data_IF_339754146919
#
_entry.id   IF_339754146919
#
_cell.length_a   1.000
_cell.length_b   1.000
_cell.length_c   1.000
_cell.angle_alpha   90.00
_cell.angle_beta   90.00
_cell.angle_gamma   90.00
#
_symmetry.space_group_name_H-M   'P 1'
#
loop_
_entity.id
_entity.type
_entity.pdbx_description
1 polymer ?
#
# COMPACT_ATOMS: atom_id res chain seq x y z
N UNK A 1 22.18 -0.01 -5.13
CA UNK A 1 22.83 -0.78 -4.25
C UNK A 1 23.88 -0.77 -4.19
N UNK A 2 24.42 -1.06 -2.78
CA UNK A 2 25.93 -1.04 -2.68
C UNK A 2 26.46 -2.61 -1.66
N UNK A 3 27.55 -3.28 -0.93
CA UNK A 3 27.18 -4.10 -0.62
C UNK A 3 27.15 -3.24 1.18
N UNK A 4 27.70 -2.11 1.32
CA UNK A 4 27.64 -1.45 2.52
C UNK A 4 26.38 -1.31 2.73
N UNK A 5 25.14 -0.76 1.44
CA UNK A 5 23.63 -0.33 1.93
C UNK A 5 23.39 -2.12 2.54
N UNK A 6 23.26 -2.98 1.78
CA UNK A 6 22.70 -4.03 2.17
C UNK A 6 23.11 -4.66 3.66
N UNK A 7 24.33 -3.99 3.86
CA UNK A 7 24.80 -4.62 5.34
C UNK A 7 24.04 -3.92 6.37
N UNK A 8 24.07 -2.51 5.94
CA UNK A 8 22.66 -1.39 6.97
C UNK A 8 21.93 -1.88 6.96
N UNK A 9 21.29 -2.08 5.91
CA UNK A 9 20.24 -2.50 6.10
C UNK A 9 19.64 -3.70 6.72
N UNK A 10 20.20 -4.58 6.41
CA UNK A 10 20.17 -6.23 8.03
C UNK A 10 20.36 -5.42 9.09
N UNK A 11 20.78 -4.29 9.33
CA UNK A 11 21.00 -4.06 10.79
C UNK A 11 19.99 -3.02 11.47
N UNK A 12 19.77 -2.09 10.27
CA UNK A 12 19.50 -0.55 10.98
C UNK A 12 17.36 -1.23 10.98
N UNK A 13 17.00 -2.05 9.83
CA UNK A 13 15.40 -2.80 9.96
C UNK A 13 15.10 -3.18 11.26
N UNK A 14 15.68 -4.44 11.63
CA UNK A 14 15.73 -4.96 13.34
C UNK A 14 16.00 -3.65 14.43
N UNK A 15 16.27 -2.94 14.25
CA UNK A 15 17.13 -1.72 15.48
C UNK A 15 15.92 -1.20 15.37
N UNK A 16 14.83 -0.52 14.40
CA UNK A 16 13.31 -0.21 14.24
C UNK A 16 12.54 -0.67 14.54
N UNK A 17 12.16 -1.93 13.81
CA UNK A 17 11.31 -3.21 14.36
C UNK A 17 11.07 -2.97 16.35
N UNK A 18 12.40 -3.22 16.73
CA UNK A 18 12.34 -3.53 17.66
C UNK A 18 12.23 -1.94 18.76
N UNK A 19 12.45 -0.95 18.40
CA UNK A 19 12.06 0.03 18.49
C UNK A 19 10.79 0.42 19.05
N UNK A 20 10.25 0.23 17.86
CA UNK A 20 8.95 0.74 17.38
C UNK A 20 8.17 -0.19 18.36
N UNK A 21 8.54 -1.71 18.14
CA UNK A 21 7.15 -3.00 18.49
C UNK A 21 7.51 -2.98 20.28
N UNK A 22 8.92 -2.96 20.33
CA UNK A 22 9.19 -3.54 21.71
C UNK A 22 9.46 -2.43 23.13
N UNK A 23 9.90 -1.35 22.49
CA UNK A 23 10.60 -0.44 23.49
C UNK A 23 9.04 0.67 23.53
N UNK A 24 8.25 1.05 22.29
CA UNK A 24 7.76 2.25 22.53
C UNK A 24 5.89 1.08 22.48
N UNK A 25 6.08 -0.42 22.09
CA UNK A 25 5.34 -1.21 22.96
C UNK A 25 4.04 -0.84 21.39
N UNK A 26 4.11 -0.64 20.46
CA UNK A 26 3.14 -0.34 19.31
C UNK A 26 2.46 -1.60 18.76
N UNK A 27 1.52 -1.89 18.59
CA UNK A 27 1.34 -2.91 18.13
C UNK A 27 0.65 -2.50 16.63
N UNK A 28 0.26 -4.01 15.79
CA UNK A 28 0.21 -4.53 14.44
C UNK A 28 1.22 -4.46 13.83
N UNK A 29 2.32 -3.65 13.94
CA UNK A 29 4.16 -3.99 13.11
C UNK A 29 4.22 -5.03 12.51
N UNK A 30 4.60 -4.80 11.16
CA UNK A 30 4.50 -6.20 10.24
C UNK A 30 6.17 -6.32 10.52
N UNK A 31 6.57 -5.33 9.69
CA UNK A 31 7.83 -4.95 9.43
C UNK A 31 8.35 -3.91 8.70
N UNK A 32 9.57 -3.26 9.29
CA UNK A 32 10.27 -1.75 9.09
C UNK A 32 10.86 -1.96 7.53
N UNK A 33 10.64 -1.27 6.71
CA UNK A 33 11.15 -1.47 5.38
C UNK A 33 12.74 -0.41 4.96
N UNK A 34 13.66 -0.25 4.94
CA UNK A 34 14.61 0.85 4.38
C UNK A 34 14.45 0.68 2.73
N UNK A 35 14.22 2.20 2.23
CA UNK A 35 14.54 2.07 0.39
C UNK A 35 15.70 2.26 0.41
N UNK A 36 16.37 1.46 -0.87
CA UNK A 36 17.84 1.50 -0.84
C UNK A 36 17.85 2.32 -2.11
N UNK A 37 17.24 2.37 -3.45
CA UNK A 37 17.40 2.68 -4.36
C UNK A 37 17.98 4.22 -4.45
N UNK A 38 18.71 4.72 -5.28
CA UNK A 38 18.84 6.27 -4.77
C UNK A 38 18.67 7.12 -3.79
N UNK A 39 18.69 6.34 -2.43
CA UNK A 39 18.48 6.76 -1.33
C UNK A 39 18.48 6.31 -0.18
N UNK A 40 19.68 5.26 -0.39
CA UNK A 40 21.49 4.93 0.63
C UNK A 40 20.45 4.61 2.02
N UNK A 41 18.88 4.03 1.95
CA UNK A 41 18.31 3.46 3.34
C UNK A 41 17.98 4.44 4.13
N UNK A 42 18.41 5.64 4.27
CA UNK A 42 18.02 6.77 5.30
C UNK A 42 16.95 7.13 4.61
N UNK A 43 16.86 8.02 3.58
CA UNK A 43 15.74 8.79 3.37
C UNK A 43 14.27 8.78 3.34
N UNK A 44 13.46 7.28 2.69
CA UNK A 44 12.91 6.81 3.01
C UNK A 44 12.46 5.81 3.50
N UNK A 45 11.45 5.60 4.24
CA UNK A 45 11.13 4.46 5.62
C UNK A 45 9.97 3.92 5.15
N UNK A 46 9.16 3.10 5.47
CA UNK A 46 8.37 2.11 5.30
C UNK A 46 8.03 1.03 6.54
N UNK A 47 6.70 1.28 7.33
CA UNK A 47 6.18 0.94 8.45
C UNK A 47 4.66 0.03 7.68
N UNK A 48 5.47 -1.34 7.77
CA UNK A 48 4.04 -2.23 7.42
C UNK A 48 3.27 -2.57 8.65
N UNK A 49 1.76 -2.21 8.28
CA UNK A 49 0.62 -3.20 9.30
C UNK A 49 0.38 -4.30 9.29
N UNK A 50 -0.20 -4.54 10.31
CA UNK A 50 -1.69 -5.46 9.73
C UNK A 50 -2.52 -4.56 9.57
N UNK A 51 -3.89 -5.04 8.72
CA UNK A 51 -4.97 -4.76 8.47
C UNK A 51 -5.92 -3.88 9.95
N UNK A 52 -6.35 -3.38 9.43
CA UNK A 52 -7.14 -2.20 10.84
C UNK A 52 -6.27 -2.13 12.36
N UNK A 53 -5.22 -1.51 11.83
CA UNK A 53 -4.41 -1.16 12.91
C UNK A 53 -5.15 -0.09 13.59
N UNK A 54 -5.45 0.50 14.41
CA UNK A 54 -5.88 1.75 15.07
C UNK A 54 -5.35 3.10 14.62
N UNK A 55 -5.67 3.84 14.00
CA UNK A 55 -5.34 5.15 13.99
C UNK A 55 -3.96 5.65 14.72
N UNK A 56 -4.34 5.72 16.25
CA UNK A 56 -3.52 6.15 16.79
C UNK A 56 -1.95 5.11 17.18
N UNK A 57 -2.40 3.90 17.02
CA UNK A 57 -0.90 2.95 16.73
C UNK A 57 0.14 3.22 15.65
N UNK A 58 -0.52 3.85 14.50
CA UNK A 58 -0.12 4.51 13.10
C UNK A 58 0.56 5.50 13.11
N UNK A 59 0.26 6.56 13.67
CA UNK A 59 0.59 7.79 14.09
C UNK A 59 1.87 7.63 15.39
N UNK A 60 1.81 6.86 16.10
CA UNK A 60 2.76 6.69 17.06
C UNK A 60 4.16 6.12 16.52
N UNK A 61 3.62 5.03 15.89
CA UNK A 61 4.62 4.67 15.07
C UNK A 61 5.50 5.88 13.93
N UNK A 62 4.90 6.28 13.22
CA UNK A 62 5.64 7.64 12.43
C UNK A 62 6.42 8.36 13.10
N UNK A 63 5.83 8.85 14.37
CA UNK A 63 6.22 9.72 15.11
C UNK A 63 7.83 9.54 15.77
N UNK A 64 7.86 7.85 16.12
CA UNK A 64 8.48 6.90 17.03
C UNK A 64 9.61 6.89 15.69
N UNK A 65 9.71 6.76 14.65
CA UNK A 65 10.48 6.33 13.87
C UNK A 65 11.44 7.60 13.25
N UNK A 66 10.43 8.61 13.37
CA UNK A 66 11.03 9.82 12.83
C UNK A 66 11.70 10.15 13.70
N UNK A 67 11.79 10.05 15.16
CA UNK A 67 12.76 10.74 16.26
C UNK A 67 14.14 9.89 16.77
N UNK A 68 14.08 8.35 15.94
CA UNK A 68 15.07 7.61 16.94
C UNK A 68 16.43 7.84 15.86
N UNK A 69 16.75 8.02 14.71
CA UNK A 69 17.84 8.44 14.17
C UNK A 69 17.85 9.45 13.65
N UNK A 70 18.55 10.64 13.65
CA UNK A 70 18.40 11.97 13.18
C UNK A 70 19.08 12.29 11.61
N UNK A 71 19.55 11.18 11.28
CA UNK A 71 20.16 10.56 9.69
C UNK A 71 18.64 10.49 8.91
N UNK A 72 18.21 9.32 9.63
CA UNK A 72 17.32 8.65 8.89
C UNK A 72 15.48 8.60 9.18
N UNK A 73 14.86 8.54 8.17
CA UNK A 73 13.35 8.89 7.94
C UNK A 73 12.70 10.46 7.80
N UNK A 74 13.42 10.87 6.78
CA UNK A 74 13.11 12.10 5.68
C UNK A 74 11.66 11.78 5.41
N UNK A 75 11.09 10.92 5.18
CA UNK A 75 9.81 10.20 4.17
C UNK A 75 9.43 8.99 5.40
N UNK A 76 8.58 8.81 6.31
CA UNK A 76 8.08 7.78 6.89
C UNK A 76 6.96 7.83 6.54
N UNK A 77 6.71 6.28 5.58
CA UNK A 77 4.91 6.08 5.57
C UNK A 77 4.45 4.73 5.69
N UNK A 78 3.45 5.01 6.33
CA UNK A 78 2.97 4.01 6.64
C UNK A 78 2.31 3.46 5.68
N UNK A 79 2.18 1.80 5.68
CA UNK A 79 1.33 0.77 4.72
C UNK A 79 0.96 0.16 5.22
N UNK A 80 0.17 -1.05 4.61
CA UNK A 80 -0.74 -2.57 4.86
C UNK A 80 0.37 -3.51 4.51
N UNK A 81 -0.22 -4.81 5.12
CA UNK A 81 0.98 -5.64 4.75
C UNK A 81 0.80 -6.03 3.75
N UNK A 82 -0.12 -5.93 2.73
CA UNK A 82 -0.59 -6.47 1.51
C UNK A 82 0.27 -5.49 0.23
N UNK A 83 0.83 -4.55 0.72
CA UNK A 83 2.23 -3.65 -0.03
C UNK A 83 3.24 -3.89 0.13
N UNK A 84 3.69 -4.39 -0.85
CA UNK A 84 5.32 -4.79 -0.75
C UNK A 84 5.99 -3.43 -1.42
N UNK A 85 6.87 -3.21 -0.13
CA UNK A 85 7.51 -1.93 -0.24
C UNK A 85 9.24 -1.66 -1.16
N UNK A 86 9.34 -3.15 -1.39
CA UNK A 86 10.19 -3.12 -2.35
C UNK A 86 9.65 -2.62 -4.26
N UNK A 87 8.19 -3.20 -4.49
CA UNK A 87 7.58 -2.25 -5.76
C UNK A 87 7.06 -1.07 -5.77
N UNK A 88 7.66 0.44 -6.31
CA UNK A 88 7.39 1.96 -5.99
C UNK A 88 6.00 2.30 -6.58
N UNK A 89 5.47 0.76 -7.26
CA UNK A 89 4.11 1.31 -8.03
C UNK A 89 3.20 0.84 -7.13
N UNK A 90 3.33 -0.76 -6.18
CA UNK A 90 2.49 -0.45 -5.01
C UNK A 90 2.39 0.58 -4.04
N UNK A 91 3.57 1.10 -3.43
CA UNK A 91 3.36 2.09 -2.99
C UNK A 91 2.68 3.37 -3.18
N UNK A 92 3.06 4.17 -4.64
CA UNK A 92 2.63 5.13 -5.08
C UNK A 92 0.69 4.84 -5.25
N UNK A 93 0.20 4.12 -5.59
CA UNK A 93 -0.88 2.92 -5.39
C UNK A 93 -1.53 3.39 -4.14
N UNK A 94 -1.06 2.25 -3.05
CA UNK A 94 -1.73 2.83 -2.02
C UNK A 94 -1.42 4.15 -1.09
N UNK A 95 -0.27 5.11 -1.74
CA UNK A 95 -0.43 6.77 -1.58
C UNK A 95 -1.43 7.35 -2.15
N UNK A 96 -2.10 7.15 -3.01
CA UNK A 96 -2.58 7.83 -3.98
C UNK A 96 -4.32 7.53 -4.00
N UNK A 97 -4.63 6.01 -3.31
CA UNK A 97 -6.00 5.43 -3.38
C UNK A 97 -6.40 5.86 -1.83
N UNK A 98 -5.48 5.39 -1.00
CA UNK A 98 -5.69 5.07 0.47
C UNK A 98 -5.01 6.46 1.60
N UNK A 99 -4.48 7.03 1.08
CA UNK A 99 -3.86 8.52 1.55
C UNK A 99 -4.68 9.89 1.34
N UNK A 100 -5.45 11.03 1.94
CA UNK A 100 -6.05 11.88 1.81
C UNK A 100 -4.88 12.86 2.55
N UNK A 101 -4.25 13.67 1.50
CA UNK A 101 -2.93 14.67 2.11
C UNK A 101 -3.04 15.77 2.96
N UNK A 102 -4.78 16.04 2.73
CA UNK A 102 -5.08 16.98 3.90
C UNK A 102 -5.24 16.70 5.49
N UNK A 103 -5.22 15.53 5.65
CA UNK A 103 -5.44 14.62 7.26
C UNK A 103 -4.30 13.41 7.19
N UNK A 104 -3.58 13.14 6.32
CA UNK A 104 -3.03 11.52 6.43
C UNK A 104 -1.93 11.77 6.24
N UNK A 105 -1.58 13.45 6.26
CA UNK A 105 0.13 13.63 6.14
C UNK A 105 0.32 14.87 7.32
N UNK A 106 1.60 14.78 7.61
CA UNK A 106 2.33 15.63 8.92
C UNK A 106 3.58 16.21 8.18
N UNK A 107 4.08 17.50 8.81
CA UNK A 107 4.85 17.50 7.98
C UNK A 107 6.07 18.65 9.30
N UNK A 108 7.04 17.84 10.04
CA UNK A 108 7.41 17.86 10.81
C UNK A 108 9.01 19.18 10.45
N UNK A 109 9.14 20.08 11.10
CA UNK A 109 9.71 20.85 10.98
C UNK A 109 10.97 20.43 11.79
N UNK A 110 12.45 21.78 11.83
CA UNK A 110 13.47 21.32 12.43
C UNK A 110 14.29 19.97 12.85
N UNK A 111 14.24 19.53 11.33
CA UNK A 111 15.03 17.97 11.16
C UNK A 111 16.55 18.79 11.00
N UNK A 112 17.64 18.14 11.52
CA UNK A 112 19.12 18.26 11.45
C UNK A 112 19.36 17.82 9.88
N UNK A 113 19.89 18.45 8.95
CA UNK A 113 20.07 18.63 7.37
C UNK A 113 20.78 16.84 7.65
N UNK A 114 20.87 15.77 6.37
CA UNK A 114 22.10 15.15 6.34
C UNK A 114 21.87 15.37 4.70
N UNK A 115 23.17 15.42 4.28
CA UNK A 115 23.95 15.92 2.86
C UNK A 115 23.95 16.74 2.01
N UNK A 116 23.91 17.84 0.99
CA UNK A 116 24.29 19.17 0.47
C UNK A 116 22.93 20.19 1.38
N UNK A 117 23.53 21.06 1.83
CA UNK A 117 22.40 22.07 2.32
C UNK A 117 21.55 22.67 1.13
N UNK A 118 19.89 22.75 1.37
CA UNK A 118 19.28 23.83 0.69
C UNK A 118 19.35 25.40 1.09
N UNK A 119 20.17 25.88 0.24
CA UNK A 119 20.24 27.50 0.05
C UNK A 119 19.11 28.60 0.26
N UNK A 120 17.74 27.73 0.14
CA UNK A 120 16.78 28.58 0.59
C UNK A 120 16.54 28.62 1.78
N UNK A 121 17.14 27.93 2.68
CA UNK A 121 16.97 27.94 4.11
C UNK A 121 18.11 28.25 5.02
N UNK A 122 17.88 29.99 5.51
CA UNK A 122 18.74 29.90 6.64
C UNK A 122 19.43 29.00 7.72
N UNK A 123 20.81 28.62 7.93
CA UNK A 123 20.75 27.68 8.89
C UNK A 123 20.54 26.51 8.40
N UNK A 124 19.97 26.19 7.55
CA UNK A 124 20.49 25.30 6.93
C UNK A 124 19.53 23.76 7.28
N UNK A 125 18.31 23.58 8.23
CA UNK A 125 17.48 23.18 8.68
C UNK A 125 16.35 22.33 7.15
N UNK A 126 15.99 20.92 8.23
CA UNK A 126 15.35 20.26 6.78
C UNK A 126 14.42 19.84 7.68
N UNK A 127 13.25 19.14 7.40
CA UNK A 127 11.68 19.05 7.47
C UNK A 127 11.52 17.42 7.28
N UNK A 128 10.90 16.12 8.11
CA UNK A 128 10.40 15.11 8.10
C UNK A 128 9.03 14.87 7.38
N UNK A 129 8.73 14.34 6.15
CA UNK A 129 7.01 13.61 6.26
C UNK A 129 6.57 12.67 6.70
N UNK A 130 5.55 12.52 7.73
CA UNK A 130 5.02 11.40 7.67
C UNK A 130 3.72 11.43 6.70
N UNK A 131 3.78 10.14 6.29
CA UNK A 131 2.36 9.59 5.51
C UNK A 131 1.63 8.48 6.31
N UNK A 132 0.40 8.72 5.97
CA UNK A 132 -0.70 7.38 6.56
C UNK A 132 -1.17 6.67 5.40
N UNK A 133 -0.68 5.85 4.43
CA UNK A 133 -1.20 5.25 3.56
C UNK A 133 -1.77 4.08 3.48
N UNK A 134 -2.11 3.52 4.74
CA UNK A 134 -3.11 2.37 4.70
C UNK A 134 -4.06 2.32 4.59
N UNK A 135 -5.04 1.31 4.77
CA UNK A 135 -5.84 1.12 4.39
C UNK A 135 -7.74 1.86 5.22
N UNK A 136 -8.24 2.44 5.21
CA UNK A 136 -9.29 3.22 6.09
C UNK A 136 -10.28 2.49 5.96
N UNK A 137 -10.90 2.34 4.85
CA UNK A 137 -12.24 1.60 4.49
C UNK A 137 -12.11 0.42 3.39
N UNK A 138 -13.09 -0.68 3.89
CA UNK A 138 -13.14 -1.27 2.34
C UNK A 138 -13.67 -0.90 1.00
N UNK A 139 -11.85 -1.39 -0.14
CA UNK A 139 -12.04 -0.84 -1.11
C UNK A 139 -12.45 -2.27 -2.37
N UNK A 140 -12.98 -2.11 -3.09
CA UNK A 140 -13.10 -2.77 -4.32
C UNK A 140 -11.52 -3.43 -4.77
N UNK A 141 -11.63 -5.05 -5.22
CA UNK A 141 -10.33 -5.49 -5.18
C UNK A 141 -9.53 -4.89 -6.33
N UNK A 142 -8.09 -5.67 -6.20
CA UNK A 142 -7.18 -4.77 -7.25
C UNK A 142 -7.34 -5.41 -8.66
N UNK A 143 -7.42 -4.41 -9.56
CA UNK A 143 -8.08 -4.55 -11.05
C UNK A 143 -6.68 -5.65 -11.60
N UNK A 144 -6.71 -6.59 -11.43
CA UNK A 144 -5.92 -8.29 -11.48
C UNK A 144 -6.76 -9.54 -11.81
N UNK A 145 -6.38 -10.14 -12.48
CA UNK A 145 -7.36 -11.10 -12.45
C UNK A 145 -7.12 -12.09 -11.36
N UNK A 146 -8.10 -13.32 -11.01
CA UNK A 146 -8.04 -13.42 -9.99
C UNK A 146 -6.14 -14.94 -10.32
N UNK A 147 -6.35 -15.86 -9.23
CA UNK A 147 -5.07 -16.25 -8.81
C UNK A 147 -4.94 -17.56 -10.06
N UNK A 148 -6.11 -17.87 -10.26
CA UNK A 148 -6.85 -19.49 -10.63
C UNK A 148 -6.41 -18.62 -12.66
N UNK A 149 -6.67 -17.60 -12.67
CA UNK A 149 -6.59 -17.31 -14.33
C UNK A 149 -5.12 -16.82 -14.58
N UNK A 150 -4.32 -16.44 -13.48
CA UNK A 150 -2.83 -16.22 -13.56
C UNK A 150 -2.01 -17.54 -13.67
N UNK A 151 -2.64 -18.78 -12.71
CA UNK A 151 -1.79 -19.39 -12.81
C UNK A 151 -1.87 -20.74 -14.19
N UNK A 152 -3.44 -20.35 -14.57
CA UNK A 152 -3.57 -21.09 -15.78
C UNK A 152 -2.38 -20.87 -16.80
N UNK A 153 -2.86 -19.05 -16.86
CA UNK A 153 -1.94 -18.40 -18.21
C UNK A 153 -0.43 -18.56 -18.36
N UNK A 154 0.15 -18.89 -16.68
CA UNK A 154 1.78 -19.68 -17.03
C UNK A 154 1.53 -20.87 -17.30
N UNK A 155 0.49 -21.72 -17.06
CA UNK A 155 0.86 -23.05 -17.56
C UNK A 155 1.19 -22.93 -19.04
N UNK A 156 0.53 -22.54 -19.79
CA UNK A 156 0.12 -21.92 -21.42
C UNK A 156 1.43 -21.40 -21.66
N UNK A 157 2.04 -20.28 -20.71
CA UNK A 157 2.74 -19.25 -21.22
C UNK A 157 4.36 -20.13 -21.43
N UNK A 158 4.62 -21.59 -20.24
CA UNK A 158 5.39 -22.34 -20.07
C UNK A 158 5.41 -23.36 -21.45
N UNK A 159 3.92 -24.28 -21.98
CA UNK A 159 3.93 -24.63 -22.63
C UNK A 159 4.23 -24.55 -24.70
N UNK A 160 3.82 -23.08 -24.22
CA UNK A 160 4.00 -21.97 -25.31
C UNK A 160 5.93 -21.84 -25.91
N UNK A 161 6.66 -22.60 -24.96
CA UNK A 161 7.98 -21.99 -24.27
C UNK A 161 8.64 -20.73 -24.74
N UNK A 162 7.57 -19.78 -24.53
CA UNK A 162 7.90 -18.70 -24.14
C UNK A 162 9.14 -18.26 -22.74
N UNK A 163 9.83 -17.03 -23.37
CA UNK A 163 11.10 -16.11 -21.80
C UNK A 163 10.55 -16.73 -20.49
N UNK A 164 11.06 -16.82 -19.95
CA UNK A 164 11.12 -17.16 -18.30
C UNK A 164 10.26 -16.03 -17.59
N UNK A 165 9.26 -16.05 -17.07
CA UNK A 165 8.39 -15.01 -16.19
C UNK A 165 9.43 -14.55 -15.20
N UNK A 166 8.52 -13.17 -15.41
CA UNK A 166 9.21 -12.32 -13.61
C UNK A 166 8.34 -11.66 -12.92
N UNK A 167 7.48 -12.15 -12.55
CA UNK A 167 6.08 -11.86 -11.76
C UNK A 167 6.63 -10.63 -10.80
N UNK A 168 5.53 -9.89 -11.30
CA UNK A 168 6.14 -8.50 -10.27
C UNK A 168 4.49 -8.60 -9.34
N UNK A 169 4.92 -8.19 -7.82
CA UNK A 169 4.23 -8.37 -6.93
C UNK A 169 2.84 -6.94 -6.70
N UNK A 170 1.52 -6.91 -6.69
CA UNK A 170 0.81 -8.25 -6.61
C UNK A 170 0.90 -9.31 -7.90
N UNK A 171 0.89 -10.27 -7.67
CA UNK A 171 0.90 -11.41 -9.07
C UNK A 171 -0.41 -11.00 -9.32
N UNK A 172 -1.74 -11.43 -8.65
CA UNK A 172 -2.52 -11.65 -8.74
C UNK A 172 -4.05 -10.65 -7.81
N UNK A 173 -5.09 -10.72 -8.63
CA UNK A 173 -6.00 -10.05 -7.52
C UNK A 173 -6.15 -10.36 -6.50
N UNK A 174 -6.67 -9.49 -5.55
CA UNK A 174 -7.51 -9.96 -3.90
C UNK A 174 -8.40 -9.32 -3.40
N UNK A 175 -8.75 -9.67 -2.93
CA UNK A 175 -10.45 -8.60 -1.72
C UNK A 175 -9.44 -8.21 -1.01
N UNK A 176 -10.13 -6.57 -0.72
CA UNK A 176 -9.93 -5.21 -0.13
C UNK A 176 -11.15 -5.19 0.68
N UNK A 177 -11.71 -6.11 0.91
CA UNK A 177 -13.06 -6.14 1.35
C UNK A 177 -14.12 -5.82 0.95
N UNK A 178 -14.18 -4.87 -0.35
CA UNK A 178 -15.46 -3.94 -1.09
C UNK A 178 -15.72 -5.08 -2.08
N UNK A 179 -16.17 -6.65 -2.06
CA UNK A 179 -16.56 -7.52 -2.61
C UNK A 179 -17.70 -8.29 -2.60
N UNK A 180 -19.28 -8.00 -2.93
CA UNK A 180 -19.61 -8.99 -2.75
C UNK A 180 -20.03 -10.27 -3.41
N UNK A 181 -20.94 -11.35 -3.00
CA UNK A 181 -21.20 -12.73 -3.68
C UNK A 181 -21.77 -12.40 -4.87
N UNK A 182 -22.89 -11.53 -4.96
CA UNK A 182 -23.61 -11.02 -6.23
C UNK A 182 -22.51 -10.79 -7.32
N UNK A 183 -21.49 -10.04 -6.89
CA UNK A 183 -20.14 -9.81 -8.05
C UNK A 183 -19.31 -11.13 -8.02
N UNK A 184 -19.63 -11.59 -7.10
CA UNK A 184 -18.20 -13.05 -7.37
C UNK A 184 -19.47 -13.83 -8.66
N UNK A 185 -20.25 -14.15 -8.69
CA UNK A 185 -21.30 -14.70 -9.21
C UNK A 185 -21.57 -13.79 -10.88
N UNK A 186 -21.46 -12.68 -10.52
CA UNK A 186 -21.39 -11.61 -12.24
C UNK A 186 -20.05 -11.99 -12.45
N UNK A 187 -19.04 -12.06 -12.24
CA UNK A 187 -17.99 -12.38 -12.92
C UNK A 187 -17.75 -13.63 -13.11
N UNK A 188 -17.96 -14.66 -12.60
CA UNK A 188 -18.56 -16.00 -12.95
C UNK A 188 -18.88 -16.44 -14.42
N UNK A 189 -20.53 -15.79 -14.02
CA UNK A 189 -20.95 -15.52 -15.55
C UNK A 189 -20.14 -14.97 -16.76
N UNK A 190 -19.33 -14.40 -16.06
CA UNK A 190 -18.61 -13.00 -17.74
C UNK A 190 -17.61 -14.16 -18.38
N UNK A 191 -16.67 -14.77 -17.36
CA UNK A 191 -15.92 -15.92 -17.92
C UNK A 191 -16.55 -17.46 -18.41
N UNK A 192 -17.84 -17.27 -17.79
CA UNK A 192 -17.95 -18.67 -18.35
C UNK A 192 -18.94 -18.81 -19.37
N UNK A 193 -18.60 -17.37 -20.34
CA UNK A 193 -19.63 -16.61 -21.63
C UNK A 193 -20.82 -16.73 -21.49
N UNK A 194 -21.09 -16.47 -20.21
CA UNK A 194 -23.08 -15.77 -19.67
C UNK A 194 -23.09 -14.52 -19.65
N UNK A 195 -22.30 -13.35 -20.17
CA UNK A 195 -22.42 -12.29 -19.64
C UNK A 195 -23.51 -11.86 -20.24
N UNK A 196 -24.16 -12.15 -21.27
CA UNK A 196 -25.90 -11.62 -21.62
C UNK A 196 -26.61 -11.70 -20.31
N UNK A 197 -26.82 -12.66 -19.54
CA UNK A 197 -27.68 -13.04 -18.32
C UNK A 197 -27.22 -11.54 -17.05
N UNK A 198 -25.99 -11.49 -17.18
CA UNK A 198 -25.75 -9.88 -16.36
C UNK A 198 -26.31 -9.00 -16.06
N UNK A 199 -26.80 -8.81 -18.07
CA UNK A 199 -27.87 -7.67 -18.61
C UNK A 199 -29.16 -7.75 -18.19
N UNK A 200 -29.71 -8.95 -18.35
CA UNK A 200 -30.89 -9.71 -18.12
C UNK A 200 -31.04 -8.99 -16.61
N UNK A 201 -30.41 -9.92 -15.89
CA UNK A 201 -30.10 -9.42 -14.05
C UNK A 201 -29.95 -7.94 -13.94
N UNK A 202 -29.54 -7.21 -14.61
CA UNK A 202 -29.22 -5.46 -14.33
C UNK A 202 -30.40 -4.67 -15.35
N UNK A 203 -31.00 -5.21 -15.82
CA UNK A 203 -32.03 -4.98 -16.67
C UNK A 203 -33.64 -4.57 -15.39
N UNK A 204 -33.40 -5.58 -14.92
CA UNK A 204 -34.71 -5.39 -13.73
C UNK A 204 -34.53 -4.49 -12.71
N UNK A 205 -32.99 -4.36 -12.54
CA UNK A 205 -33.26 -2.79 -11.27
C UNK A 205 -33.35 -1.51 -11.70
N UNK A 206 -33.58 -1.75 -13.06
CA UNK A 206 -34.20 0.11 -13.82
C UNK A 206 -35.45 0.40 -12.75
N UNK A 207 -35.59 1.48 -12.34
CA UNK A 207 -36.21 2.34 -11.52
C UNK A 207 -36.72 3.99 -11.68
N UNK A 208 -37.62 4.42 -11.75
CA UNK A 208 -37.71 5.53 -12.30
C UNK A 208 -37.51 6.43 -11.03
N UNK A 209 -37.99 6.18 -9.57
CA UNK A 209 -38.10 6.86 -8.64
C UNK A 209 -36.55 6.61 -7.83
N UNK A 210 -35.89 6.71 -8.48
CA UNK A 210 -34.04 6.64 -7.98
C UNK A 210 -33.49 7.66 -9.15
N UNK A 211 -32.13 8.22 -8.68
CA UNK A 211 -31.37 9.35 -9.26
C UNK A 211 -30.93 8.43 -9.75
N UNK A 212 -30.18 8.48 -11.31
CA UNK A 212 -29.23 7.20 -12.02
C UNK A 212 -27.87 7.29 -11.32
N UNK A 213 -26.94 6.25 -11.35
CA UNK A 213 -26.26 5.74 -10.87
C UNK A 213 -25.93 6.14 -8.80
N UNK A 214 -27.47 6.18 -8.40
CA UNK A 214 -27.57 6.13 -7.01
C UNK A 214 -26.81 4.47 -6.62
N UNK A 215 -26.05 4.28 -5.89
CA UNK A 215 -25.65 3.22 -5.35
C UNK A 215 -26.58 2.14 -4.75
N UNK A 216 -26.52 1.22 -5.65
CA UNK A 216 -27.54 -0.37 -5.17
C UNK A 216 -27.20 -0.76 -3.95
N UNK A 217 -26.45 -0.39 -2.73
CA UNK A 217 -26.14 -0.47 -1.40
C UNK A 217 -27.23 0.24 -1.00
N UNK A 218 -27.20 1.35 -1.17
CA UNK A 218 -28.28 2.46 -0.60
C UNK A 218 -29.69 2.27 -0.84
N UNK A 219 -30.24 1.33 -2.11
CA UNK A 219 -31.22 1.25 -2.56
C UNK A 219 -31.85 -0.22 -1.70
N UNK A 220 -32.60 -0.31 -0.60
CA UNK A 220 -32.96 -1.70 -0.30
C UNK A 220 -33.82 -2.13 -1.30
N UNK A 221 -33.29 -3.57 -1.80
CA UNK A 221 -34.12 -4.80 -2.91
C UNK A 221 -35.32 -4.20 -1.99
#
# INVERSE_FOLDING_TARGET
PSESSVIKRVAYEPIYLTHLSKTLGIKGIKKVYLHEPLTNLRKVLFIQFEKNVPATEIWRALYGASSLASAIGKYVIAIDKDINPENSDAIFWAMAYRANPAIDVKILKHRVPYGPKDQRVPGGEDSTMLIDATLKNPMPPIALPTKIYMEKAKVIWDELGLPNLTPESPWHGYSLGDWSDDWTETAKRATDGLYKENGKISEKLKRNDVKPNSSIRDIKK
#
